data_IF_455470855189
#
_entry.id   IF_455470855189
#
_cell.length_a   1.000
_cell.length_b   1.000
_cell.length_c   1.000
_cell.angle_alpha   90.00
_cell.angle_beta   90.00
_cell.angle_gamma   90.00
#
_symmetry.space_group_name_H-M   'P 1'
#
loop_
_entity.id
_entity.type
_entity.pdbx_description
1 polymer ?
#
# COMPACT_ATOMS: atom_id res chain seq x y z
N UNK A 1 -24.39 32.79 -7.12
CA UNK A 1 -23.49 33.23 -6.12
C UNK A 1 -24.14 32.84 -4.46
N UNK A 2 -25.82 33.21 -4.78
CA UNK A 2 -26.56 33.20 -3.29
C UNK A 2 -26.47 31.76 -3.32
N UNK A 3 -27.08 30.71 -4.40
CA UNK A 3 -27.60 29.32 -3.80
C UNK A 3 -26.33 28.38 -3.87
N UNK A 4 -24.81 29.02 -4.25
CA UNK A 4 -23.69 28.71 -4.08
C UNK A 4 -23.26 28.26 -2.14
N UNK A 5 -24.08 29.68 -1.64
CA UNK A 5 -23.85 29.76 -0.20
C UNK A 5 -24.96 29.04 0.53
N UNK A 6 -25.96 29.17 0.12
CA UNK A 6 -26.92 28.54 0.41
C UNK A 6 -26.12 26.72 0.52
N UNK A 7 -25.62 26.23 -0.57
CA UNK A 7 -25.64 24.89 -0.50
C UNK A 7 -24.24 24.99 0.23
N UNK A 8 -23.46 25.82 0.62
CA UNK A 8 -22.42 25.26 2.00
C UNK A 8 -23.00 25.83 2.48
N UNK A 9 -23.75 26.38 3.51
CA UNK A 9 -24.50 26.66 5.13
C UNK A 9 -25.34 25.57 4.96
N UNK A 10 -26.07 25.00 4.08
CA UNK A 10 -26.78 23.63 4.03
C UNK A 10 -25.65 22.36 4.58
N UNK A 11 -24.59 22.21 3.67
CA UNK A 11 -23.84 20.94 4.19
C UNK A 11 -23.04 21.39 5.30
N UNK A 12 -22.64 22.21 6.17
CA UNK A 12 -22.08 23.01 6.86
C UNK A 12 -23.58 22.73 8.62
N UNK A 13 -24.47 22.86 7.99
CA UNK A 13 -25.42 22.59 9.06
C UNK A 13 -25.70 20.79 9.68
N UNK A 14 -25.49 20.37 8.04
CA UNK A 14 -25.26 18.74 8.04
C UNK A 14 -24.74 18.31 8.68
N UNK A 15 -23.02 18.82 8.57
CA UNK A 15 -22.01 18.37 9.21
C UNK A 15 -22.02 18.48 10.71
N UNK A 16 -22.49 19.90 11.02
CA UNK A 16 -22.71 20.03 12.46
C UNK A 16 -23.79 18.69 13.31
N UNK A 17 -24.39 18.66 12.46
CA UNK A 17 -25.75 17.75 13.24
C UNK A 17 -25.30 16.48 13.19
N UNK A 18 -24.52 15.98 12.35
CA UNK A 18 -23.77 14.76 12.24
C UNK A 18 -22.52 15.07 13.66
N UNK A 19 -22.06 15.52 13.84
CA UNK A 19 -21.01 15.93 14.56
C UNK A 19 -21.41 15.93 15.72
N UNK A 20 -22.26 16.27 16.06
CA UNK A 20 -23.06 16.01 17.64
C UNK A 20 -23.71 14.44 17.72
N UNK A 21 -23.97 14.09 16.63
CA UNK A 21 -24.47 12.29 16.57
C UNK A 21 -23.45 11.46 16.97
N UNK A 22 -22.13 12.39 16.07
CA UNK A 22 -20.76 11.23 16.46
C UNK A 22 -20.12 11.36 17.78
N UNK A 23 -20.27 12.21 18.29
CA UNK A 23 -19.24 12.60 19.69
C UNK A 23 -20.65 11.61 20.78
N UNK A 24 -21.27 11.29 20.70
CA UNK A 24 -21.97 10.31 21.22
C UNK A 24 -21.35 9.35 22.10
N UNK A 25 -20.99 9.16 22.81
CA UNK A 25 -19.89 7.40 23.20
C UNK A 25 -20.80 6.00 22.87
N UNK A 26 -20.01 5.11 22.36
CA UNK A 26 -21.37 4.05 21.99
C UNK A 26 -20.54 2.80 23.04
N UNK A 27 -21.22 2.02 24.37
CA UNK A 27 -20.96 1.20 24.61
C UNK A 27 -20.91 0.03 24.57
N UNK A 28 -21.45 -0.31 22.93
CA UNK A 28 -21.71 -1.67 22.72
C UNK A 28 -20.12 -2.56 22.66
N UNK A 29 -20.54 -3.74 23.08
CA UNK A 29 -20.10 -4.75 22.80
C UNK A 29 -19.13 -5.10 21.81
N UNK A 30 -20.19 -4.83 20.38
CA UNK A 30 -19.79 -5.29 18.84
C UNK A 30 -20.24 -3.62 18.48
N UNK A 31 -19.13 -3.01 17.71
CA UNK A 31 -19.33 -2.38 16.73
C UNK A 31 -18.93 -2.17 15.16
N UNK A 32 -19.68 -1.60 14.08
CA UNK A 32 -19.35 -1.77 13.25
C UNK A 32 -18.72 -0.69 12.73
N UNK A 33 -17.75 -0.30 11.72
CA UNK A 33 -17.44 0.67 10.90
C UNK A 33 -17.09 0.36 9.55
N UNK A 34 -16.89 1.66 8.79
CA UNK A 34 -15.95 2.08 7.48
C UNK A 34 -14.91 3.13 8.00
N UNK A 35 -13.59 2.67 6.99
CA UNK A 35 -12.16 3.08 7.17
C UNK A 35 -11.96 3.64 6.05
N UNK A 36 -11.09 4.79 5.76
CA UNK A 36 -11.01 5.45 4.28
C UNK A 36 -9.55 5.91 4.99
N UNK A 37 -8.31 5.68 4.05
CA UNK A 37 -7.00 6.00 4.45
C UNK A 37 -5.87 6.13 3.05
N UNK A 38 -4.75 6.38 3.73
CA UNK A 38 -4.04 6.66 2.45
C UNK A 38 -2.11 5.78 2.72
N UNK A 39 -1.87 5.05 1.97
CA UNK A 39 -0.91 4.67 2.60
C UNK A 39 0.05 4.89 1.57
N UNK A 40 1.72 4.58 2.15
CA UNK A 40 2.62 4.61 1.85
C UNK A 40 3.38 3.51 1.55
N UNK A 41 3.73 2.71 0.36
CA UNK A 41 4.44 1.77 0.11
C UNK A 41 5.82 1.74 -0.06
N UNK A 42 6.65 0.92 0.97
CA UNK A 42 7.82 0.95 1.10
C UNK A 42 8.02 -0.07 0.68
N UNK A 43 9.16 -0.61 -0.43
CA UNK A 43 9.43 -2.15 -0.78
C UNK A 43 11.10 -2.02 -0.57
N UNK A 44 11.24 -2.96 0.12
CA UNK A 44 12.32 -3.39 0.45
C UNK A 44 13.10 -4.25 -0.65
N UNK A 45 13.57 -4.11 -1.99
CA UNK A 45 14.05 -4.78 -2.88
C UNK A 45 15.26 -5.92 -2.11
N UNK A 46 14.47 -7.08 -1.87
CA UNK A 46 16.06 -8.15 -1.63
C UNK A 46 17.02 -8.44 -2.92
N UNK A 47 16.58 -8.69 -4.09
CA UNK A 47 17.62 -8.90 -5.24
C UNK A 47 16.75 -8.34 -6.32
N UNK A 48 17.36 -8.26 -7.41
CA UNK A 48 17.05 -8.33 -9.03
C UNK A 48 17.75 -8.89 -9.42
N UNK A 49 17.47 -10.14 -9.81
CA UNK A 49 18.14 -11.05 -10.99
C UNK A 49 17.96 -10.89 -12.37
N UNK A 50 19.10 -10.41 -13.12
CA UNK A 50 18.71 -10.48 -14.18
C UNK A 50 19.77 -11.12 -15.05
N UNK A 51 19.64 -12.10 -15.63
CA UNK A 51 20.63 -13.49 -16.48
C UNK A 51 22.06 -13.20 -16.66
N UNK A 52 23.11 -12.43 -16.52
CA UNK A 52 24.14 -11.87 -16.33
C UNK A 52 24.81 -10.67 -15.80
N UNK A 53 23.59 -9.74 -15.32
CA UNK A 53 24.39 -8.01 -14.90
C UNK A 53 23.51 -8.18 -13.47
N UNK A 54 24.26 -8.11 -12.69
CA UNK A 54 23.82 -7.80 -11.22
C UNK A 54 23.37 -5.74 -11.14
N UNK A 55 22.02 -5.71 -10.58
CA UNK A 55 22.11 -4.06 -10.79
C UNK A 55 22.53 -3.90 -9.11
N UNK A 56 23.34 -2.30 -9.18
CA UNK A 56 23.29 -1.58 -8.02
C UNK A 56 22.61 -0.59 -8.21
N UNK A 57 22.59 0.27 -6.87
CA UNK A 57 21.80 1.55 -6.65
C UNK A 57 20.35 1.46 -6.58
N UNK A 58 19.01 0.82 -6.36
CA UNK A 58 18.23 0.95 -6.80
C UNK A 58 17.83 1.91 -5.90
N UNK A 59 16.84 2.57 -6.09
CA UNK A 59 16.16 3.74 -5.38
C UNK A 59 14.46 3.93 -5.76
N UNK A 60 13.97 3.81 -4.83
CA UNK A 60 12.49 3.53 -4.64
C UNK A 60 12.13 5.55 -4.38
N UNK A 61 11.04 5.11 -4.96
CA UNK A 61 9.93 6.46 -5.04
C UNK A 61 8.92 6.25 -4.36
N UNK A 62 8.49 6.46 -3.23
CA UNK A 62 7.29 6.14 -2.29
C UNK A 62 6.36 6.88 -3.15
N UNK A 63 5.03 6.59 -3.72
CA UNK A 63 3.88 6.95 -3.86
C UNK A 63 2.78 6.97 -3.01
N UNK A 64 1.92 7.80 -2.92
CA UNK A 64 0.82 7.52 -2.19
C UNK A 64 -0.16 6.77 -2.43
N UNK A 65 -0.79 5.56 -2.04
CA UNK A 65 -2.01 4.36 -2.36
C UNK A 65 -3.23 5.27 -1.56
N UNK A 66 -4.08 4.56 -1.82
CA UNK A 66 -5.61 4.73 -0.97
C UNK A 66 -5.93 3.51 -0.62
N UNK A 67 -6.96 3.43 0.80
CA UNK A 67 -7.83 2.27 0.99
C UNK A 67 -9.05 2.50 1.27
N UNK A 68 -9.55 1.90 1.05
CA UNK A 68 -11.39 1.92 1.84
C UNK A 68 -12.05 0.66 2.35
N UNK A 69 -12.44 0.71 3.31
CA UNK A 69 -13.09 -0.72 3.99
C UNK A 69 -13.82 -0.55 4.99
N UNK A 70 -14.22 -2.04 5.38
CA UNK A 70 -15.48 -1.93 6.74
C UNK A 70 -14.60 -2.70 7.74
N UNK A 71 -15.03 -2.96 8.94
CA UNK A 71 -14.78 -3.30 10.11
C UNK A 71 -15.57 -3.85 11.26
N UNK A 72 -15.41 -4.90 11.70
CA UNK A 72 -16.21 -5.07 12.73
C UNK A 72 -15.20 -5.08 14.23
N UNK A 73 -15.59 -4.51 15.34
CA UNK A 73 -15.20 -4.50 16.10
C UNK A 73 -15.66 -4.86 17.77
N UNK A 74 -15.09 -6.25 18.29
CA UNK A 74 -15.73 -6.49 19.84
C UNK A 74 -15.22 -6.36 20.67
N UNK A 75 -15.61 -5.33 21.17
CA UNK A 75 -14.68 -4.95 22.72
C UNK A 75 -15.27 -5.80 23.84
N UNK A 76 -13.92 -6.27 24.62
CA UNK A 76 -14.12 -6.93 26.07
C UNK A 76 -13.30 -5.95 27.15
N UNK A 77 -13.69 -5.24 27.58
CA UNK A 77 -13.25 -4.24 28.86
C UNK A 77 -12.02 -3.15 28.14
N UNK A 78 -10.95 -3.57 28.39
CA UNK A 78 -9.78 -2.80 27.65
C UNK A 78 -9.51 -2.82 26.29
N UNK A 79 -9.40 -4.53 26.44
CA UNK A 79 -8.86 -5.01 24.99
C UNK A 79 -10.28 -5.34 23.94
N UNK A 80 -10.05 -5.37 22.89
CA UNK A 80 -10.75 -5.50 21.25
C UNK A 80 -9.98 -6.42 20.87
N UNK A 81 -10.59 -7.30 19.78
CA UNK A 81 -11.03 -7.93 18.39
C UNK A 81 -11.08 -7.15 17.45
N UNK A 82 -10.57 -7.09 16.17
CA UNK A 82 -11.17 -6.19 15.16
C UNK A 82 -10.47 -6.79 14.02
N UNK A 83 -11.06 -7.85 13.20
CA UNK A 83 -11.64 -8.04 11.83
C UNK A 83 -12.25 -7.01 10.60
N UNK A 84 -11.35 -7.17 9.44
CA UNK A 84 -11.40 -5.87 8.85
C UNK A 84 -10.92 -6.61 7.64
N UNK A 85 -11.71 -5.72 6.40
CA UNK A 85 -11.48 -6.17 4.82
C UNK A 85 -11.55 -4.39 4.31
N UNK A 86 -10.59 -4.52 3.86
CA UNK A 86 -10.03 -3.19 3.04
C UNK A 86 -9.64 -3.53 1.32
N UNK A 87 -10.39 -2.75 0.60
CA UNK A 87 -10.22 -2.70 -0.85
C UNK A 87 -8.42 -1.28 -1.18
N UNK A 88 -7.63 -1.89 -1.05
CA UNK A 88 -6.38 -1.25 -1.44
C UNK A 88 -5.74 -0.77 -3.07
N UNK A 89 -5.59 0.03 -3.29
CA UNK A 89 -4.48 0.58 -4.79
C UNK A 89 -3.20 1.06 -4.10
N UNK A 90 -2.28 0.71 -4.63
CA UNK A 90 -1.15 1.56 -4.32
C UNK A 90 -0.23 1.71 -5.69
N UNK A 91 0.55 2.81 -5.63
CA UNK A 91 1.52 2.81 -6.79
C UNK A 91 2.76 2.87 -6.20
N UNK A 92 4.10 2.98 -6.85
CA UNK A 92 5.42 3.30 -6.65
C UNK A 92 6.30 2.92 -7.49
N UNK A 93 7.18 3.99 -8.14
CA UNK A 93 8.18 4.15 -8.91
C UNK A 93 9.46 3.62 -8.72
N UNK A 94 9.78 2.51 -9.53
CA UNK A 94 10.88 1.95 -8.82
C UNK A 94 12.83 3.04 -9.74
N UNK A 95 13.32 3.07 -9.74
CA UNK A 95 14.79 3.83 -10.33
C UNK A 95 15.84 2.82 -10.43
N UNK A 96 16.56 2.71 -11.30
CA UNK A 96 17.39 1.63 -11.37
C UNK A 96 18.38 2.45 -12.31
N UNK A 97 19.88 2.48 -11.75
CA UNK A 97 20.92 2.40 -12.95
C UNK A 97 21.47 1.39 -13.49
N UNK A 98 21.84 1.02 -14.74
CA UNK A 98 22.40 -0.41 -15.02
C UNK A 98 23.83 -0.10 -14.91
N UNK A 99 24.29 -1.03 -14.51
CA UNK A 99 25.89 -0.69 -14.34
C UNK A 99 26.23 -1.81 -15.67
N UNK A 100 27.41 -1.55 -16.27
CA UNK A 100 27.55 -2.40 -18.13
C UNK A 100 28.65 -2.94 -16.91
N UNK A 101 29.29 -4.60 -17.79
CA UNK A 101 30.20 -5.27 -17.11
C UNK A 101 31.15 -4.63 -17.67
N UNK A 102 32.52 -4.51 -17.13
CA UNK A 102 33.93 -3.41 -17.65
C UNK A 102 34.31 -4.41 -18.79
N UNK A 103 33.76 -5.78 -19.29
CA UNK A 103 34.63 -6.58 -20.34
C UNK A 103 34.03 -6.22 -21.63
N UNK A 104 33.37 -5.26 -21.96
CA UNK A 104 32.85 -4.97 -23.60
C UNK A 104 33.34 -3.34 -23.84
N UNK A 105 34.82 -3.23 -23.87
CA UNK A 105 35.27 -2.08 -24.68
C UNK A 105 34.69 -2.48 -26.18
N UNK A 106 33.71 -2.81 -26.87
CA UNK A 106 33.06 -2.65 -28.14
C UNK A 106 32.37 -0.93 -28.44
N UNK A 107 32.62 -0.22 -29.33
CA UNK A 107 31.72 0.35 -29.94
C UNK A 107 30.49 0.22 -29.95
N UNK A 108 29.52 -0.50 -29.69
CA UNK A 108 27.74 -0.88 -30.17
C UNK A 108 27.58 0.22 -28.95
N UNK A 109 26.15 0.10 -29.77
CA UNK A 109 25.63 1.06 -29.26
C UNK A 109 24.80 0.25 -27.89
N UNK A 110 25.06 1.48 -26.58
CA UNK A 110 24.06 1.18 -25.34
C UNK A 110 22.92 0.44 -25.63
N UNK A 111 22.54 -1.02 -25.31
CA UNK A 111 21.11 -0.74 -25.05
C UNK A 111 20.22 0.16 -23.69
N UNK A 112 19.85 1.22 -23.82
CA UNK A 112 19.06 1.98 -23.53
C UNK A 112 17.97 1.15 -21.94
N UNK A 113 18.51 0.52 -20.82
CA UNK A 113 17.45 -0.04 -20.44
C UNK A 113 16.43 1.18 -19.41
N UNK A 114 15.10 1.32 -19.54
CA UNK A 114 14.27 2.08 -19.03
C UNK A 114 15.05 2.41 -17.80
N UNK A 115 15.04 3.50 -17.54
CA UNK A 115 15.37 4.51 -16.05
C UNK A 115 14.51 4.21 -14.83
N UNK A 116 13.25 4.13 -15.06
CA UNK A 116 12.20 3.88 -14.10
C UNK A 116 10.81 2.97 -14.82
N UNK A 117 10.30 2.35 -13.54
CA UNK A 117 9.06 1.28 -13.99
C UNK A 117 8.16 1.42 -12.79
N UNK A 118 6.80 2.22 -13.33
CA UNK A 118 6.02 2.54 -12.40
C UNK A 118 5.10 1.08 -11.98
N UNK A 119 5.40 0.44 -10.77
CA UNK A 119 4.70 -0.41 -10.48
C UNK A 119 3.28 -0.29 -9.79
N UNK A 120 2.02 -0.81 -10.27
CA UNK A 120 1.12 -0.33 -9.77
C UNK A 120 0.30 -1.84 -8.99
N UNK A 121 -0.36 -1.56 -7.71
CA UNK A 121 -1.18 -2.99 -7.29
C UNK A 121 -2.24 -2.67 -6.78
N UNK A 122 -3.56 -3.41 -7.26
CA UNK A 122 -4.87 -3.41 -6.36
C UNK A 122 -4.62 -4.52 -5.87
N UNK A 123 -5.33 -4.52 -4.29
CA UNK A 123 -4.98 -5.53 -3.40
C UNK A 123 -6.26 -5.47 -2.53
N UNK A 124 -7.07 -6.81 -1.96
CA UNK A 124 -8.19 -7.08 -1.34
C UNK A 124 -7.08 -7.26 0.27
N UNK A 125 -7.34 -6.98 1.44
CA UNK A 125 -6.67 -7.24 2.42
C UNK A 125 -7.60 -7.48 3.50
N UNK A 126 -7.48 -8.44 4.02
CA UNK A 126 -8.00 -8.92 5.80
C UNK A 126 -7.16 -8.66 6.58
N UNK A 127 -6.99 -7.98 7.52
CA UNK A 127 -6.62 -7.52 8.73
C UNK A 127 -7.50 -8.40 10.24
N UNK A 128 -6.68 -9.04 10.72
CA UNK A 128 -7.27 -9.41 12.13
C UNK A 128 -6.17 -8.60 13.06
N UNK A 129 -6.68 -8.15 13.60
CA UNK A 129 -6.20 -7.22 14.84
C UNK A 129 -6.62 -7.17 16.58
N UNK A 130 -5.86 -7.53 17.30
CA UNK A 130 -6.16 -7.52 18.46
C UNK A 130 -5.85 -6.23 19.27
N UNK A 131 -6.72 -5.15 19.93
CA UNK A 131 -6.20 -4.15 20.72
C UNK A 131 -6.72 -3.83 22.14
N UNK A 132 -5.65 -3.07 22.50
CA UNK A 132 -5.64 -2.68 23.88
C UNK A 132 -6.04 -0.45 24.32
N UNK A 133 -7.21 -0.39 25.11
CA UNK A 133 -7.21 0.84 24.99
C UNK A 133 -6.37 1.74 26.28
N UNK A 134 -5.41 2.21 25.84
CA UNK A 134 -4.28 2.63 27.10
C UNK A 134 -5.03 3.56 27.88
N UNK A 135 -6.23 4.44 27.26
CA UNK A 135 -6.60 5.38 27.75
C UNK A 135 -7.97 5.41 27.56
N UNK A 136 -8.90 5.61 28.01
CA UNK A 136 -10.14 5.03 28.34
C UNK A 136 -10.95 6.45 28.76
N UNK A 137 -11.19 7.91 28.52
CA UNK A 137 -11.70 8.53 28.61
C UNK A 137 -12.78 9.50 27.74
N UNK A 138 -13.91 9.44 28.30
CA UNK A 138 -15.17 9.39 27.55
C UNK A 138 -15.05 11.12 26.87
N UNK A 139 -14.99 11.97 25.74
CA UNK A 139 -15.30 11.13 24.45
C UNK A 139 -13.62 10.74 24.26
N UNK A 140 -12.79 10.76 24.58
CA UNK A 140 -11.64 9.86 23.80
C UNK A 140 -11.00 8.85 24.49
N UNK A 141 -10.50 8.23 23.17
CA UNK A 141 -9.88 6.71 23.68
C UNK A 141 -8.62 6.42 22.96
N UNK A 142 -7.83 6.39 23.71
CA UNK A 142 -6.15 5.79 23.20
C UNK A 142 -6.14 4.36 22.57
N UNK A 143 -5.33 3.48 21.72
CA UNK A 143 -4.91 2.05 21.44
C UNK A 143 -3.75 1.90 20.92
N UNK A 144 -3.43 0.78 21.01
CA UNK A 144 -2.77 -0.15 20.42
C UNK A 144 -3.22 -0.98 20.23
N UNK A 145 -2.45 -1.36 18.57
CA UNK A 145 -3.22 -2.34 18.20
C UNK A 145 -2.37 -3.34 17.36
N UNK A 146 -2.33 -4.58 17.36
CA UNK A 146 -1.20 -5.15 16.50
C UNK A 146 -2.09 -6.57 16.31
N UNK A 147 -1.30 -7.18 14.77
CA UNK A 147 -1.99 -8.47 14.50
C UNK A 147 -1.61 -8.80 13.29
N UNK A 148 -2.03 -9.42 12.06
CA UNK A 148 -1.58 -10.04 10.85
C UNK A 148 -2.79 -9.88 9.91
N UNK A 149 -1.88 -9.73 8.96
CA UNK A 149 -3.22 -8.94 7.55
C UNK A 149 -2.65 -10.21 6.30
N UNK A 150 -3.85 -10.38 6.34
CA UNK A 150 -3.55 -11.30 4.48
C UNK A 150 -3.87 -10.06 3.48
N UNK A 151 -2.81 -10.05 2.16
CA UNK A 151 -2.80 -9.56 1.28
C UNK A 151 -3.31 -10.14 0.22
N UNK A 152 -4.29 -10.13 -0.91
CA UNK A 152 -4.81 -10.47 -2.41
C UNK A 152 -4.32 -9.93 -3.07
N UNK A 153 -3.25 -10.01 -3.81
CA UNK A 153 -2.98 -9.16 -4.69
C UNK A 153 -3.63 -9.27 -6.35
N UNK A 154 -4.93 -8.57 -6.98
CA UNK A 154 -5.27 -9.77 -7.97
C UNK A 154 -5.31 -8.48 -9.51
N UNK A 155 -4.58 -7.92 -9.19
CA UNK A 155 -4.11 -7.10 -10.50
C UNK A 155 -2.27 -6.19 -10.10
N UNK A 156 -1.34 -6.71 -10.59
CA UNK A 156 -0.56 -6.12 -10.63
C UNK A 156 0.10 -5.63 -12.21
N UNK A 157 0.07 -3.77 -12.06
CA UNK A 157 0.84 -3.67 -13.49
C UNK A 157 2.47 -3.30 -13.23
N UNK A 158 3.12 -3.00 -14.29
CA UNK A 158 4.33 -2.19 -14.07
C UNK A 158 4.36 -2.14 -15.80
N UNK A 159 4.79 -1.09 -15.82
CA UNK A 159 4.76 0.24 -16.89
C UNK A 159 6.32 1.11 -16.45
N UNK A 160 7.18 0.61 -17.96
CA UNK A 160 8.10 0.84 -17.90
C UNK A 160 8.68 1.82 -18.67
N UNK A 161 8.99 2.84 -18.53
CA UNK A 161 9.09 4.49 -18.98
C UNK A 161 10.69 4.56 -19.82
N UNK A 162 10.92 4.39 -21.15
CA UNK A 162 11.98 4.87 -21.51
C UNK A 162 11.78 5.84 -22.50
N UNK A 163 13.24 6.42 -22.98
CA UNK A 163 12.85 7.53 -24.05
C UNK A 163 12.41 6.93 -24.99
N UNK A 164 12.58 5.92 -25.82
CA UNK A 164 12.13 5.48 -26.82
C UNK A 164 11.32 3.95 -27.03
N UNK A 165 10.95 3.53 -25.63
CA UNK A 165 10.04 2.29 -25.37
C UNK A 165 9.17 2.81 -24.35
N UNK A 166 7.72 2.93 -24.09
CA UNK A 166 6.70 2.18 -23.27
C UNK A 166 6.28 1.16 -22.98
N UNK A 167 6.79 0.45 -22.37
CA UNK A 167 5.33 -0.89 -22.00
C UNK A 167 4.96 -1.22 -21.13
N UNK A 168 3.50 -1.54 -21.26
CA UNK A 168 3.31 -2.57 -20.02
C UNK A 168 2.96 -3.59 -19.88
N UNK A 169 3.46 -4.46 -18.31
CA UNK A 169 3.55 -5.86 -18.10
C UNK A 169 2.72 -6.34 -16.90
N UNK A 170 2.01 -7.03 -17.50
CA UNK A 170 1.13 -8.17 -16.35
C UNK A 170 2.18 -9.19 -15.23
N UNK A 171 2.76 -9.07 -14.82
CA UNK A 171 3.87 -9.37 -14.18
C UNK A 171 3.12 -11.15 -13.33
N UNK A 172 3.57 -12.26 -13.55
CA UNK A 172 3.13 -13.45 -12.75
C UNK A 172 3.40 -13.46 -11.27
N UNK A 173 2.86 -13.05 -10.51
CA UNK A 173 3.23 -12.49 -8.98
C UNK A 173 2.35 -13.33 -8.11
N UNK A 174 3.32 -13.86 -7.88
CA UNK A 174 2.39 -14.96 -5.76
C UNK A 174 0.96 -13.98 -5.13
N UNK A 175 -0.17 -14.18 -5.77
CA UNK A 175 -0.85 -13.23 -5.33
C UNK A 175 -1.26 -13.04 -3.72
N UNK A 176 -0.71 -13.90 -2.74
CA UNK A 176 -1.20 -13.83 -1.61
C UNK A 176 0.10 -13.19 -0.60
N UNK A 177 -0.19 -12.25 -0.06
CA UNK A 177 1.20 -11.69 0.75
C UNK A 177 0.49 -11.37 2.17
N UNK A 178 1.94 -11.99 3.17
CA UNK A 178 0.47 -12.15 4.54
C UNK A 178 2.44 -10.92 5.22
N UNK A 179 1.43 -10.19 5.76
CA UNK A 179 2.17 -8.99 7.08
C UNK A 179 2.12 -8.58 8.27
N UNK A 180 2.64 -8.53 9.20
CA UNK A 180 2.57 -8.10 10.50
C UNK A 180 2.09 -6.85 10.71
N UNK A 181 0.98 -6.59 11.36
CA UNK A 181 0.46 -4.70 11.45
C UNK A 181 0.55 -4.65 12.55
N UNK A 182 1.10 -3.33 13.25
CA UNK A 182 1.08 -2.56 14.43
C UNK A 182 0.26 -1.11 13.71
N UNK A 183 -0.46 -0.81 14.76
CA UNK A 183 -1.05 0.91 14.67
C UNK A 183 -1.43 1.83 16.35
N UNK A 184 -1.63 2.58 16.30
CA UNK A 184 -1.75 3.68 17.46
C UNK A 184 -3.25 4.08 16.67
N UNK A 185 -4.57 3.94 17.65
CA UNK A 185 -5.65 4.60 17.21
C UNK A 185 -6.19 5.70 18.25
N UNK A 186 -6.96 6.98 17.94
CA UNK A 186 -7.51 7.77 18.88
C UNK A 186 -9.17 7.32 18.29
N UNK A 187 -9.83 7.23 19.12
CA UNK A 187 -11.09 7.41 18.90
C UNK A 187 -11.82 8.66 19.63
N UNK A 188 -12.37 9.32 19.07
CA UNK A 188 -13.00 10.49 19.39
C UNK A 188 -14.79 10.33 19.28
N UNK A 189 -15.58 9.81 20.40
CA UNK A 189 -16.77 9.42 20.23
C UNK A 189 -17.13 8.10 19.34
N UNK A 190 -17.13 8.88 17.93
CA UNK A 190 -17.38 7.71 16.72
C UNK A 190 -16.44 7.81 15.99
N UNK A 191 -15.58 9.01 15.55
CA UNK A 191 -14.32 8.90 14.85
C UNK A 191 -13.23 8.31 15.73
N UNK A 192 -12.92 7.65 14.61
CA UNK A 192 -11.35 7.17 14.54
C UNK A 192 -10.65 7.58 13.72
N UNK A 193 -9.06 7.67 14.35
CA UNK A 193 -7.99 8.67 13.18
C UNK A 193 -7.14 6.84 13.72
N UNK A 194 -6.44 6.49 13.01
CA UNK A 194 -5.11 5.36 13.25
C UNK A 194 -3.67 5.97 12.20
N UNK A 195 -2.60 5.80 12.59
CA UNK A 195 -1.55 5.18 12.30
C UNK A 195 -1.22 3.98 12.12
N UNK A 196 -0.88 3.57 11.34
CA UNK A 196 -0.45 1.85 11.13
C UNK A 196 1.19 1.82 10.17
N UNK A 197 1.87 0.47 10.77
CA UNK A 197 2.97 0.53 10.47
C UNK A 197 2.42 -0.96 9.68
N UNK A 198 3.18 -1.56 8.82
CA UNK A 198 2.74 -3.26 8.60
C UNK A 198 4.31 -3.61 7.59
N UNK A 199 4.89 -4.60 8.30
CA UNK A 199 5.46 -5.18 7.88
C UNK A 199 5.44 -6.86 7.37
N UNK A 200 6.15 -6.76 5.75
CA UNK A 200 6.13 -7.82 5.05
C UNK A 200 6.73 -8.93 5.69
N UNK A 201 5.95 -10.53 5.45
CA UNK A 201 6.49 -11.44 6.42
C UNK A 201 7.14 -12.81 5.51
N UNK A 202 6.43 -12.61 4.18
CA UNK A 202 7.03 -13.05 3.06
C UNK A 202 7.20 -12.53 1.94
N UNK A 203 8.30 -12.93 0.80
CA UNK A 203 8.60 -12.09 0.23
C UNK A 203 7.53 -12.23 -1.08
N UNK A 204 7.53 -11.10 -2.27
CA UNK A 204 6.90 -11.13 -3.11
C UNK A 204 7.82 -11.52 -4.44
N UNK A 205 7.64 -12.12 -5.04
CA UNK A 205 8.74 -12.42 -6.23
C UNK A 205 7.83 -12.22 -7.80
N UNK A 206 8.12 -11.35 -8.43
CA UNK A 206 7.66 -11.25 -9.48
C UNK A 206 8.31 -11.53 -10.49
N UNK A 207 8.01 -12.28 -11.56
CA UNK A 207 8.85 -13.05 -12.40
C UNK A 207 8.59 -11.85 -13.78
N UNK A 208 9.25 -11.93 -15.02
CA UNK A 208 8.65 -10.95 -15.94
C UNK A 208 9.34 -12.40 -17.04
N UNK A 209 8.49 -12.19 -18.20
CA UNK A 209 8.40 -12.82 -19.01
C UNK A 209 9.45 -12.41 -20.00
N UNK A 210 10.93 -13.11 -20.65
CA UNK A 210 11.63 -12.56 -21.77
C UNK A 210 11.72 -11.62 -22.23
N UNK A 211 11.71 -10.57 -21.89
CA UNK A 211 11.97 -9.45 -23.26
C UNK A 211 12.98 -9.21 -24.16
N UNK A 212 12.95 -9.25 -25.39
CA UNK A 212 13.78 -9.21 -26.40
C UNK A 212 14.87 -7.71 -26.32
N UNK A 213 15.96 -7.81 -26.49
CA UNK A 213 16.88 -6.99 -26.91
C UNK A 213 17.79 -6.95 -28.11
N UNK A 214 18.26 -6.04 -28.53
CA UNK A 214 19.22 -6.40 -29.88
C UNK A 214 20.65 -6.20 -28.98
N UNK A 215 21.73 -6.77 -28.93
CA UNK A 215 22.23 -6.82 -28.72
C UNK A 215 23.82 -7.65 -29.36
N UNK A 216 24.73 -6.94 -30.25
CA UNK A 216 25.72 -7.32 -31.15
C UNK A 216 24.45 -7.58 -32.32
N UNK A 217 23.97 -7.19 -32.75
CA UNK A 217 23.02 -7.95 -33.92
C UNK A 217 22.67 -9.39 -33.92
N UNK A 218 22.68 -9.45 -33.00
CA UNK A 218 21.20 -10.57 -32.10
C UNK A 218 20.38 -10.17 -31.26
N UNK A 219 19.10 -10.80 -31.51
CA UNK A 219 17.92 -10.71 -30.13
C UNK A 219 18.35 -11.99 -28.99
N UNK A 220 18.82 -11.04 -28.00
CA UNK A 220 18.63 -11.70 -26.55
C UNK A 220 17.50 -11.79 -26.27
N UNK A 221 16.72 -12.86 -25.41
CA UNK A 221 15.83 -12.81 -24.26
C UNK A 221 16.19 -12.65 -22.78
N UNK A 222 15.77 -11.98 -21.81
CA UNK A 222 16.26 -11.79 -20.57
C UNK A 222 15.10 -11.60 -19.28
N UNK A 223 15.42 -13.01 -19.45
CA UNK A 223 14.74 -12.77 -17.63
C UNK A 223 14.77 -12.07 -16.61
N UNK A 224 13.72 -11.35 -16.18
CA UNK A 224 14.10 -10.70 -15.00
C UNK A 224 13.12 -10.99 -13.85
N UNK A 225 13.57 -11.49 -12.88
CA UNK A 225 13.12 -11.82 -11.50
C UNK A 225 13.50 -10.70 -10.45
N UNK A 226 12.21 -9.88 -9.42
CA UNK A 226 11.82 -9.22 -8.61
C UNK A 226 11.82 -9.79 -7.52
N UNK A 227 12.67 -9.74 -5.94
CA UNK A 227 11.94 -10.59 -5.20
C UNK A 227 12.51 -9.21 -4.23
N UNK A 228 11.34 -8.97 -3.65
CA UNK A 228 10.53 -7.85 -2.55
C UNK A 228 9.78 -8.26 -0.96
N UNK A 229 10.00 -7.11 -0.05
CA UNK A 229 9.52 -7.46 0.70
C UNK A 229 8.67 -6.39 0.35
N UNK A 230 7.18 -6.08 1.20
CA UNK A 230 6.56 -4.96 0.81
C UNK A 230 5.78 -4.68 2.50
N UNK A 231 6.45 -3.46 2.62
CA UNK A 231 6.74 -2.75 3.95
C UNK A 231 5.83 -1.27 3.56
N UNK A 232 4.73 -0.69 4.84
CA UNK A 232 4.00 0.29 4.53
C UNK A 232 3.68 0.97 5.68
N UNK A 233 3.47 2.59 5.82
CA UNK A 233 3.09 2.97 6.44
C UNK A 233 1.69 3.47 5.84
N UNK A 234 0.47 3.70 6.64
CA UNK A 234 -0.84 4.08 6.93
C UNK A 234 -1.18 4.64 7.65
N UNK A 235 -1.94 5.52 7.07
CA UNK A 235 -2.63 6.91 7.75
C UNK A 235 -4.93 6.58 7.54
N UNK A 236 -5.64 6.34 8.35
CA UNK A 236 -6.69 6.07 8.05
C UNK A 236 -8.04 7.20 8.78
N UNK A 237 -9.04 7.13 8.52
CA UNK A 237 -9.81 7.77 9.26
C UNK A 237 -11.50 6.84 8.99
N UNK A 238 -11.92 6.70 10.02
CA UNK A 238 -13.08 5.91 9.71
C UNK A 238 -14.32 6.46 11.28
N UNK A 239 -15.19 5.81 10.93
CA UNK A 239 -16.57 5.83 11.72
C UNK A 239 -17.14 4.60 12.46
N UNK A 240 -16.81 4.29 13.89
CA UNK A 240 -17.70 3.65 14.57
C UNK A 240 -19.42 3.54 14.97
N UNK A 241 -20.28 2.63 14.55
CA UNK A 241 -21.49 2.90 14.77
C UNK A 241 -21.83 1.50 15.06
#
# INVERSE_FOLDING_TARGET
MKVFILLILSVMYCVSALAQSLIKPDHKVVNMGVKVGLRALQSDISSIDMDEVRLEDIHLKHNVGYMAGFLIRVNVDRFFIQPSAFWNYSSGDIWFDVIRPASEQTNESAVEFPQSMTMQIKSFEVPVVVGYHLIKQHPYVFSLMGGVKLKYNYDIQFTANGPHTSFSYRGDTSPYHWAAYTAMEVLIGKLTFDIGYECGLNRLHSDFDPFSYHSGGREKASAMRISKYLNGLSMSVGILF
#
